data_IF_201400900080
#
_entry.id   IF_201400900080
#
_cell.length_a   1.000
_cell.length_b   1.000
_cell.length_c   1.000
_cell.angle_alpha   90.00
_cell.angle_beta   90.00
_cell.angle_gamma   90.00
#
_symmetry.space_group_name_H-M   'P 1'
#
loop_
_entity.id
_entity.type
_entity.pdbx_description
1 polymer ?
#
# COMPACT_ATOMS: atom_id res chain seq x y z
N UNK A 1 -0.98 7.75 27.48
CA UNK A 1 -1.64 5.54 27.72
C UNK A 1 -2.23 5.20 26.48
N UNK A 2 -1.36 4.94 25.23
CA UNK A 2 -1.30 4.23 23.83
C UNK A 2 -1.90 3.06 24.42
N UNK A 3 -3.28 2.51 23.43
CA UNK A 3 -3.84 1.31 23.56
C UNK A 3 -3.64 0.96 22.14
N UNK A 4 -2.82 -0.02 21.19
CA UNK A 4 -2.50 -0.05 20.13
C UNK A 4 -4.13 -0.53 19.63
N UNK A 5 -4.77 0.16 18.20
CA UNK A 5 -5.70 -0.17 17.87
C UNK A 5 -4.91 -1.49 16.87
N UNK A 6 -5.69 -2.24 17.36
CA UNK A 6 -5.72 -3.95 16.42
C UNK A 6 -7.17 -4.16 15.79
N UNK A 7 -7.34 -3.19 15.10
CA UNK A 7 -9.12 -3.48 14.46
C UNK A 7 -8.31 -4.21 12.83
N UNK A 8 -8.91 -5.93 13.71
CA UNK A 8 -8.64 -6.97 13.03
C UNK A 8 -10.12 -7.02 12.27
N UNK A 9 -10.79 -6.25 10.80
CA UNK A 9 -11.87 -6.37 10.23
C UNK A 9 -12.80 -7.95 10.01
N UNK A 10 -13.57 -8.59 11.19
CA UNK A 10 -14.13 -9.57 10.82
C UNK A 10 -15.14 -9.27 9.95
N UNK A 11 -15.17 -8.82 8.97
CA UNK A 11 -16.81 -9.09 8.22
C UNK A 11 -17.15 -9.66 8.24
N UNK A 12 -16.70 -10.89 7.52
CA UNK A 12 -17.30 -12.10 6.99
C UNK A 12 -16.45 -13.51 7.46
N UNK A 13 -17.46 -14.40 7.38
CA UNK A 13 -16.66 -15.36 8.04
C UNK A 13 -16.18 -16.47 7.50
N UNK A 14 -16.23 -16.00 5.92
CA UNK A 14 -15.41 -16.64 5.47
C UNK A 14 -14.13 -15.94 4.90
N UNK A 15 -13.78 -14.83 5.71
CA UNK A 15 -12.54 -14.09 5.68
C UNK A 15 -11.16 -15.41 6.39
N UNK A 16 -11.48 -16.58 6.71
CA UNK A 16 -10.33 -17.31 6.83
C UNK A 16 -9.99 -18.11 5.59
N UNK A 17 -10.70 -17.36 4.53
CA UNK A 17 -10.48 -18.23 3.19
C UNK A 17 -8.97 -17.61 2.56
N UNK A 18 -9.15 -15.98 2.98
CA UNK A 18 -8.14 -14.82 2.58
C UNK A 18 -7.10 -14.48 3.73
N UNK A 19 -7.68 -14.87 4.43
CA UNK A 19 -6.96 -14.18 6.52
C UNK A 19 -5.58 -15.20 6.44
N UNK A 20 -4.63 -14.38 6.42
CA UNK A 20 -2.92 -14.87 6.13
C UNK A 20 -2.69 -14.78 8.04
N UNK A 21 -2.64 -15.99 8.96
CA UNK A 21 -2.32 -15.80 10.45
C UNK A 21 -0.30 -16.14 10.04
N UNK A 22 0.08 -16.54 9.36
CA UNK A 22 1.69 -17.05 9.56
C UNK A 22 2.05 -16.31 7.98
N UNK A 23 3.22 -15.09 8.40
CA UNK A 23 3.60 -14.78 7.33
C UNK A 23 5.36 -15.24 7.24
N UNK A 24 4.50 -16.80 6.14
CA UNK A 24 5.79 -17.32 5.67
C UNK A 24 5.76 -16.58 4.13
N UNK A 25 6.95 -16.77 3.65
CA UNK A 25 7.59 -16.39 2.55
C UNK A 25 7.01 -16.69 1.28
N UNK A 26 5.88 -16.69 0.65
CA UNK A 26 5.57 -16.81 -0.78
C UNK A 26 6.20 -15.29 -0.96
N UNK A 27 6.96 -15.60 -1.72
CA UNK A 27 7.67 -14.29 -2.37
C UNK A 27 6.56 -14.01 -3.66
N UNK A 28 6.12 -12.82 -3.92
CA UNK A 28 4.98 -12.29 -4.17
C UNK A 28 5.69 -11.83 -5.49
N UNK A 29 5.21 -12.40 -6.78
CA UNK A 29 5.94 -12.50 -8.02
C UNK A 29 6.55 -13.73 -8.68
N UNK A 30 6.42 -14.67 -7.85
CA UNK A 30 6.28 -16.06 -8.71
C UNK A 30 5.36 -16.26 -9.42
N UNK A 31 4.89 -15.51 -10.75
CA UNK A 31 4.57 -16.59 -11.93
C UNK A 31 5.11 -17.67 -11.47
N UNK A 32 4.15 -18.44 -10.67
CA UNK A 32 4.57 -19.76 -10.80
C UNK A 32 4.14 -20.12 -11.69
N UNK A 33 4.97 -21.19 -12.47
CA UNK A 33 4.64 -21.23 -13.67
C UNK A 33 3.40 -22.45 -13.23
N UNK A 34 2.24 -22.28 -13.88
CA UNK A 34 1.15 -23.07 -13.61
C UNK A 34 1.67 -24.27 -14.38
N UNK A 35 2.16 -24.74 -15.23
CA UNK A 35 2.86 -25.61 -15.71
C UNK A 35 3.97 -26.59 -14.42
N UNK A 36 4.59 -25.94 -13.82
CA UNK A 36 5.41 -26.64 -12.32
C UNK A 36 4.62 -27.29 -11.04
N UNK A 37 3.29 -27.03 -11.31
CA UNK A 37 2.69 -27.02 -9.64
C UNK A 37 2.79 -28.88 -9.60
N UNK A 38 3.16 -28.96 -8.41
CA UNK A 38 3.06 -30.40 -8.25
C UNK A 38 1.71 -30.84 -7.90
N UNK A 39 1.49 -32.04 -7.83
CA UNK A 39 0.03 -32.71 -7.83
C UNK A 39 -0.93 -32.07 -6.36
N UNK A 40 -0.02 -32.46 -5.30
CA UNK A 40 -0.75 -31.99 -3.99
C UNK A 40 -0.93 -30.72 -3.98
N UNK A 41 0.07 -29.93 -4.67
CA UNK A 41 -0.24 -28.13 -4.24
C UNK A 41 -1.58 -28.02 -5.42
N UNK A 42 -1.36 -28.92 -6.52
CA UNK A 42 -2.73 -28.35 -7.21
C UNK A 42 -3.92 -28.91 -6.00
N UNK A 43 -3.87 -30.16 -5.74
CA UNK A 43 -5.21 -29.88 -4.68
C UNK A 43 -5.45 -29.29 -3.53
N UNK A 44 -4.40 -28.44 -3.27
CA UNK A 44 -4.41 -27.18 -2.35
C UNK A 44 -4.85 -26.74 -3.19
N UNK A 45 -4.55 -25.61 -3.87
CA UNK A 45 -4.73 -24.73 -4.58
C UNK A 45 -6.70 -25.16 -5.06
N UNK A 46 -6.68 -26.15 -5.57
CA UNK A 46 -8.25 -26.35 -6.12
C UNK A 46 -9.11 -26.33 -4.74
N UNK A 47 -8.74 -26.43 -3.97
CA UNK A 47 -9.54 -26.21 -2.69
C UNK A 47 -9.42 -25.48 -2.08
N UNK A 48 -8.61 -24.89 -1.69
CA UNK A 48 -8.11 -23.58 -0.73
C UNK A 48 -7.53 -22.16 -2.10
N UNK A 49 -7.22 -22.51 -2.96
CA UNK A 49 -7.37 -21.16 -3.35
C UNK A 49 -5.10 -20.91 -3.47
N UNK A 50 -5.05 -20.17 -4.13
CA UNK A 50 -3.95 -19.32 -4.09
C UNK A 50 -3.68 -18.18 -3.60
N UNK A 51 -4.65 -17.69 -3.18
CA UNK A 51 -5.03 -16.23 -2.36
C UNK A 51 -5.52 -15.19 -3.73
N UNK A 52 -5.18 -13.64 -2.95
CA UNK A 52 -5.43 -12.75 -3.69
C UNK A 52 -4.76 -12.07 -4.70
N UNK A 53 -4.93 -12.14 -5.90
CA UNK A 53 -3.41 -11.57 -6.90
C UNK A 53 -3.41 -10.10 -6.75
N UNK A 54 -4.33 -9.54 -6.26
CA UNK A 54 -4.07 -7.89 -6.19
C UNK A 54 -3.68 -7.68 -4.72
N UNK A 55 -3.06 -8.59 -4.01
CA UNK A 55 -2.47 -8.15 -2.58
C UNK A 55 -1.48 -7.15 -2.53
N UNK A 56 -0.57 -7.03 -3.47
CA UNK A 56 0.50 -5.49 -4.11
C UNK A 56 -0.28 -4.33 -4.59
N UNK A 57 -1.83 -4.23 -4.79
CA UNK A 57 -1.98 -3.33 -5.33
C UNK A 57 -2.34 -1.96 -4.93
N UNK A 58 -2.36 -1.75 -3.69
CA UNK A 58 -1.59 -0.38 -3.16
C UNK A 58 -0.60 -0.12 -3.55
N UNK A 59 0.47 -0.72 -3.24
CA UNK A 59 1.45 -0.56 -3.58
C UNK A 59 1.90 0.26 -4.69
N UNK A 60 1.25 -1.00 -5.81
CA UNK A 60 1.23 -0.40 -7.62
C UNK A 60 0.69 0.49 -7.50
N UNK A 61 -0.43 1.10 -6.82
CA UNK A 61 -1.25 2.16 -7.46
C UNK A 61 -0.53 2.99 -6.94
N UNK A 62 0.31 3.63 -5.68
CA UNK A 62 1.28 4.00 -4.83
C UNK A 62 2.18 4.80 -5.57
N UNK A 63 2.61 3.51 -6.32
CA UNK A 63 4.32 3.61 -6.77
C UNK A 63 3.69 3.94 -8.31
N UNK A 64 2.64 3.65 -8.84
CA UNK A 64 2.08 4.39 -9.92
C UNK A 64 1.43 6.21 -9.70
N UNK A 65 0.75 6.07 -9.30
CA UNK A 65 0.58 8.07 -8.48
C UNK A 65 1.77 8.42 -8.46
N UNK A 66 2.69 8.03 -8.01
CA UNK A 66 3.84 9.02 -7.83
C UNK A 66 4.91 9.05 -9.12
N UNK A 67 4.56 8.14 -9.82
CA UNK A 67 5.26 7.94 -11.20
C UNK A 67 4.47 9.67 -12.44
N UNK A 68 3.36 9.14 -12.17
CA UNK A 68 2.43 10.20 -13.00
C UNK A 68 2.27 11.62 -12.35
N UNK A 69 2.55 12.22 -10.95
CA UNK A 69 2.94 13.07 -10.13
C UNK A 69 4.48 13.54 -10.87
N UNK A 70 5.54 12.62 -10.61
CA UNK A 70 6.74 12.90 -11.20
C UNK A 70 6.59 14.14 -12.86
N UNK A 71 6.24 12.56 -13.58
CA UNK A 71 6.09 13.33 -14.90
C UNK A 71 5.59 14.60 -15.17
N UNK A 72 4.16 14.50 -14.33
CA UNK A 72 3.52 16.11 -14.14
C UNK A 72 4.42 17.29 -13.50
N UNK A 73 5.62 16.93 -13.14
CA UNK A 73 6.42 17.72 -11.82
C UNK A 73 5.53 17.97 -10.87
N UNK A 74 5.22 17.32 -10.30
CA UNK A 74 4.71 17.69 -8.81
C UNK A 74 3.23 18.50 -8.53
N UNK A 75 2.55 18.68 -9.62
CA UNK A 75 0.96 18.80 -9.58
C UNK A 75 0.09 18.16 -10.63
N UNK A 76 -0.55 17.70 -10.29
CA UNK A 76 -1.78 16.99 -10.98
C UNK A 76 -3.13 17.05 -10.44
N UNK A 77 -4.15 16.19 -11.24
CA UNK A 77 -5.47 16.70 -11.11
C UNK A 77 -5.90 15.19 -10.70
N UNK A 78 -7.16 15.21 -10.04
CA UNK A 78 -8.08 13.92 -9.90
C UNK A 78 -8.41 13.09 -10.68
N UNK A 79 -8.18 13.80 -11.89
CA UNK A 79 -8.81 13.34 -13.51
C UNK A 79 -7.48 12.10 -13.85
N UNK A 80 -6.07 12.89 -13.76
CA UNK A 80 -5.09 12.25 -14.00
C UNK A 80 -4.66 10.64 -13.27
N UNK A 81 -5.05 11.07 -11.93
CA UNK A 81 -4.81 10.55 -11.20
C UNK A 81 -5.71 8.84 -11.01
N UNK A 82 -7.44 9.31 -11.87
CA UNK A 82 -8.31 8.08 -11.40
C UNK A 82 -8.07 7.08 -12.25
N UNK A 83 -6.71 6.76 -13.36
CA UNK A 83 -6.88 5.73 -14.08
C UNK A 83 -5.56 4.86 -13.54
N UNK A 84 -5.07 5.43 -12.35
CA UNK A 84 -4.09 4.63 -11.70
C UNK A 84 -3.92 4.24 -10.33
N UNK A 85 -5.80 5.26 -9.71
CA UNK A 85 -6.65 4.49 -8.86
C UNK A 85 -7.88 4.14 -8.78
N UNK A 86 -8.16 3.92 -7.66
CA UNK A 86 -10.12 3.16 -7.53
C UNK A 86 -10.55 4.22 -7.47
N UNK A 87 -11.20 4.85 -8.59
CA UNK A 87 -12.45 5.67 -8.49
C UNK A 87 -13.69 5.03 -8.48
N UNK A 88 -14.21 5.32 -6.86
CA UNK A 88 -15.76 4.58 -6.73
C UNK A 88 -17.13 4.62 -7.88
N UNK A 89 -17.10 5.45 -8.74
CA UNK A 89 -18.16 5.56 -9.76
C UNK A 89 -17.38 6.34 -11.12
N UNK A 90 -18.14 6.33 -11.97
CA UNK A 90 -18.15 6.92 -13.68
C UNK A 90 -18.17 8.67 -13.34
N UNK A 91 -17.12 8.69 -14.12
CA UNK A 91 -17.60 10.22 -14.35
C UNK A 91 -18.83 11.01 -14.90
N UNK A 92 -19.11 11.82 -14.32
CA UNK A 92 -20.54 12.72 -14.79
C UNK A 92 -20.51 13.92 -15.08
N UNK A 93 -20.80 13.86 -16.57
CA UNK A 93 -20.97 15.82 -16.64
C UNK A 93 -19.35 16.25 -16.86
N UNK A 94 -18.93 17.43 -16.95
CA UNK A 94 -18.41 18.51 -16.70
C UNK A 94 -17.53 17.83 -15.23
N UNK A 95 -18.16 17.58 -14.29
CA UNK A 95 -17.48 17.55 -13.14
C UNK A 95 -17.32 16.04 -12.27
N UNK A 96 -16.88 16.01 -11.07
CA UNK A 96 -17.06 14.79 -10.70
C UNK A 96 -17.35 15.28 -9.02
N UNK A 97 -18.23 14.29 -8.47
CA UNK A 97 -18.81 14.97 -6.92
C UNK A 97 -18.15 14.03 -5.80
N UNK A 98 -17.20 13.27 -6.54
CA UNK A 98 -16.39 12.43 -5.36
C UNK A 98 -14.95 12.00 -5.92
N UNK A 99 -13.84 13.08 -5.16
CA UNK A 99 -12.55 13.28 -5.10
C UNK A 99 -12.25 12.29 -4.14
N UNK A 100 -12.64 11.71 -3.10
CA UNK A 100 -12.13 11.22 -1.66
C UNK A 100 -10.97 9.91 -2.23
N UNK A 101 -10.96 9.11 -3.66
CA UNK A 101 -9.99 8.56 -3.82
C UNK A 101 -9.02 8.95 -3.63
N UNK A 102 -8.51 10.42 -4.50
CA UNK A 102 -6.89 11.22 -4.28
C UNK A 102 -6.61 10.99 -2.85
N UNK A 103 -7.66 10.58 -1.60
CA UNK A 103 -7.03 10.96 -0.12
C UNK A 103 -5.60 10.69 0.40
N UNK A 104 -5.74 9.29 -0.30
CA UNK A 104 -4.55 8.28 0.65
C UNK A 104 -3.52 8.43 -0.12
N UNK A 105 -3.60 8.79 -1.39
CA UNK A 105 -2.32 9.49 -2.59
C UNK A 105 -1.56 10.42 -1.53
N UNK A 106 -2.52 11.79 -1.47
CA UNK A 106 -2.13 13.39 -0.41
C UNK A 106 -1.41 12.44 0.79
N UNK A 107 -1.72 11.51 1.22
CA UNK A 107 -1.63 11.70 2.87
C UNK A 107 -0.29 10.57 2.83
N UNK A 108 -0.10 9.75 1.88
CA UNK A 108 1.46 8.80 1.78
C UNK A 108 2.50 9.23 0.63
N UNK A 109 2.14 10.51 0.01
CA UNK A 109 3.15 11.35 -0.63
C UNK A 109 2.97 12.98 0.16
N UNK A 110 2.83 13.16 1.41
CA UNK A 110 2.84 14.42 1.49
C UNK A 110 1.82 15.85 0.49
N UNK A 111 1.09 15.19 -0.46
CA UNK A 111 0.65 16.14 -0.85
C UNK A 111 -0.54 17.42 -0.62
N UNK A 112 -0.60 17.91 -1.37
CA UNK A 112 -1.72 19.40 -0.49
C UNK A 112 -2.71 19.90 -1.45
N UNK A 113 -3.99 20.25 -1.04
CA UNK A 113 -4.91 20.76 -2.19
C UNK A 113 -4.73 22.13 -2.24
N UNK A 114 -4.52 22.83 -3.46
CA UNK A 114 -4.76 24.18 -4.06
C UNK A 114 -5.80 24.36 -4.72
N UNK A 115 -6.82 25.48 -4.75
CA UNK A 115 -7.69 25.60 -5.12
C UNK A 115 -7.00 27.02 -6.30
N UNK A 116 -7.54 26.99 -8.19
CA UNK A 116 -7.25 27.42 -9.13
C UNK A 116 -8.11 28.91 -9.07
N UNK A 117 -8.00 29.61 -9.50
CA UNK A 117 -8.83 30.73 -9.61
C UNK A 117 -10.20 30.94 -10.74
N UNK A 118 -9.76 29.39 -11.51
CA UNK A 118 -11.13 28.52 -12.10
C UNK A 118 -11.91 27.76 -10.94
N UNK A 119 -11.47 27.81 -10.12
CA UNK A 119 -12.60 26.71 -9.11
C UNK A 119 -11.99 25.20 -9.24
N UNK A 120 -11.20 25.25 -10.01
CA UNK A 120 -10.89 23.47 -9.81
C UNK A 120 -9.57 23.22 -8.76
N UNK A 121 -9.56 21.85 -8.27
CA UNK A 121 -8.72 21.36 -7.28
C UNK A 121 -7.61 21.15 -8.09
N UNK A 122 -6.41 21.32 -7.11
CA UNK A 122 -5.16 20.93 -7.94
C UNK A 122 -4.09 20.26 -6.66
N UNK A 123 -4.13 19.21 -7.28
CA UNK A 123 -2.86 18.34 -5.49
C UNK A 123 -1.89 18.40 -6.01
N UNK A 124 -1.00 19.29 -5.22
CA UNK A 124 0.43 19.99 -5.21
C UNK A 124 1.10 18.91 -4.27
N UNK A 125 2.53 18.16 -5.25
CA UNK A 125 3.80 17.12 -4.38
C UNK A 125 5.10 17.98 -4.60
N UNK A 126 5.15 19.05 -3.10
CA UNK A 126 6.47 19.14 -3.11
C UNK A 126 7.98 18.44 -3.20
N UNK A 127 7.28 17.39 -2.34
CA UNK A 127 8.33 16.21 -2.55
C UNK A 127 8.91 15.37 -3.91
N UNK A 128 7.78 15.06 -4.66
CA UNK A 128 7.93 14.63 -6.13
C UNK A 128 8.64 15.61 -7.13
N UNK A 129 8.49 16.69 -6.64
CA UNK A 129 8.99 17.88 -7.82
C UNK A 129 10.47 17.59 -8.32
N UNK A 130 11.45 16.56 -7.36
CA UNK A 130 12.66 16.89 -7.15
C UNK A 130 13.39 15.70 -7.41
N UNK A 131 13.96 16.25 -9.29
CA UNK A 131 14.39 14.75 -9.70
C UNK A 131 15.71 15.17 -9.28
N UNK A 132 16.20 14.25 -8.98
CA UNK A 132 18.13 13.54 -8.66
C UNK A 132 18.61 13.42 -10.67
N UNK A 133 19.41 14.23 -11.02
CA UNK A 133 19.78 13.93 -12.04
C UNK A 133 20.51 12.55 -12.48
N UNK A 134 20.74 11.77 -11.16
CA UNK A 134 21.44 10.35 -11.06
C UNK A 134 20.64 9.27 -10.79
N UNK A 135 19.22 9.57 -11.13
CA UNK A 135 18.32 8.78 -11.07
C UNK A 135 17.38 7.75 -12.66
N UNK A 136 18.37 8.72 -13.99
CA UNK A 136 17.97 8.44 -15.43
C UNK A 136 18.85 6.93 -15.38
N UNK A 137 20.10 6.86 -15.11
CA UNK A 137 20.64 5.83 -15.53
C UNK A 137 20.78 4.22 -15.09
N UNK A 138 20.26 4.13 -13.20
CA UNK A 138 20.74 2.95 -12.77
C UNK A 138 18.95 2.69 -12.00
N UNK A 139 18.12 2.86 -12.75
CA UNK A 139 16.73 2.08 -12.18
C UNK A 139 16.20 1.58 -13.08
N UNK A 140 16.74 0.38 -13.59
CA UNK A 140 15.80 -1.03 -14.38
C UNK A 140 15.33 -1.73 -12.53
N UNK A 141 14.84 -1.11 -12.00
CA UNK A 141 14.28 -2.33 -11.09
C UNK A 141 12.72 -2.97 -11.89
N UNK A 142 12.80 -4.09 -11.62
CA UNK A 142 11.44 -4.46 -12.70
C UNK A 142 10.08 -4.14 -12.20
N UNK A 143 9.38 -3.68 -13.55
CA UNK A 143 8.38 -2.97 -13.61
C UNK A 143 7.68 -3.93 -14.53
N UNK A 144 7.16 -5.28 -14.34
CA UNK A 144 6.18 -6.00 -15.15
C UNK A 144 4.90 -5.06 -14.84
N UNK A 145 4.55 -4.05 -15.77
CA UNK A 145 3.25 -3.27 -15.79
C UNK A 145 3.19 -3.00 -17.33
N UNK A 146 3.21 -3.68 -18.32
CA UNK A 146 2.93 -3.29 -19.50
C UNK A 146 1.01 -3.56 -19.60
N UNK A 147 0.83 -2.11 -19.27
CA UNK A 147 -0.54 -1.83 -19.49
C UNK A 147 -0.26 -0.39 -19.59
N UNK A 148 0.33 0.31 -20.96
CA UNK A 148 0.28 1.22 -22.02
C UNK A 148 -0.79 1.53 -22.31
N UNK A 149 -2.03 1.81 -22.22
CA UNK A 149 -3.22 1.97 -23.15
C UNK A 149 -3.01 3.76 -23.29
N UNK A 150 -2.66 3.81 -24.63
CA UNK A 150 -2.76 5.35 -25.31
C UNK A 150 -1.92 6.32 -24.76
N UNK A 151 -1.19 5.65 -23.67
CA UNK A 151 0.25 6.89 -23.10
C UNK A 151 -0.30 7.03 -21.81
N UNK A 152 -1.50 6.84 -21.31
CA UNK A 152 -1.89 6.78 -19.91
C UNK A 152 -1.52 5.37 -19.09
N UNK A 153 -0.59 5.14 -18.00
CA UNK A 153 -0.80 4.07 -17.06
C UNK A 153 -2.08 3.64 -16.77
N UNK A 154 -2.82 2.48 -16.81
CA UNK A 154 -4.03 2.00 -16.21
C UNK A 154 -3.31 0.86 -15.37
N UNK A 155 -3.78 1.17 -14.32
CA UNK A 155 -3.62 -0.08 -13.19
C UNK A 155 -5.27 -1.06 -13.41
N UNK A 156 -4.85 -2.24 -14.28
CA UNK A 156 -5.72 -3.03 -14.25
C UNK A 156 -5.88 -4.48 -12.97
N UNK A 157 -6.55 -4.43 -12.20
CA UNK A 157 -6.91 -5.37 -11.50
C UNK A 157 -6.81 -6.72 -12.25
N UNK A 158 -6.92 -7.49 -11.50
CA UNK A 158 -6.71 -9.24 -12.15
C UNK A 158 -8.31 -9.75 -11.48
N UNK A 159 -8.52 -10.34 -12.29
CA UNK A 159 -9.97 -11.32 -11.64
C UNK A 159 -9.08 -12.65 -10.91
N UNK A 160 -9.55 -12.54 -9.53
CA UNK A 160 -9.54 -13.69 -8.52
C UNK A 160 -9.97 -15.14 -9.50
N UNK A 161 -8.82 -15.95 -9.84
CA UNK A 161 -8.85 -17.25 -10.11
C UNK A 161 -9.84 -18.43 -9.37
N UNK A 162 -10.16 -19.66 -9.78
CA UNK A 162 -10.36 -20.16 -8.94
C UNK A 162 -9.33 -21.25 -8.62
N UNK A 163 -8.65 -21.52 -9.26
CA UNK A 163 -7.08 -22.11 -9.33
C UNK A 163 -6.08 -21.76 -10.18
N UNK A 164 -4.90 -21.56 -10.18
CA UNK A 164 -3.69 -21.49 -10.63
C UNK A 164 -3.16 -22.58 -10.80
N UNK A 165 -3.81 -23.98 -10.70
CA UNK A 165 -3.64 -25.65 -11.05
C UNK A 165 -3.45 -25.65 -12.60
N UNK A 166 -2.87 -26.58 -13.00
CA UNK A 166 -3.07 -26.93 -14.88
C UNK A 166 -4.55 -27.54 -14.72
N UNK A 167 -5.55 -27.12 -15.39
CA UNK A 167 -6.32 -27.75 -16.17
C UNK A 167 -6.58 -29.37 -15.60
N UNK A 168 -5.87 -29.77 -16.17
CA UNK A 168 -5.54 -31.10 -15.92
C UNK A 168 -5.84 -31.79 -14.37
N UNK A 169 -5.15 -30.82 -13.67
CA UNK A 169 -5.31 -31.22 -12.77
C UNK A 169 -6.33 -30.57 -11.31
N UNK A 170 -7.20 -29.87 -11.72
CA UNK A 170 -8.02 -29.35 -11.13
C UNK A 170 -9.15 -30.00 -11.71
N UNK A 171 -9.08 -30.56 -13.17
CA UNK A 171 -10.45 -32.05 -12.92
C UNK A 171 -9.61 -33.33 -12.30
N UNK A 172 -8.36 -33.57 -12.26
CA UNK A 172 -8.20 -34.83 -11.18
C UNK A 172 -8.70 -34.32 -9.91
N UNK A 173 -8.49 -33.22 -9.41
CA UNK A 173 -8.46 -32.59 -8.07
C UNK A 173 -10.18 -32.75 -8.01
N UNK A 174 -11.39 -32.54 -8.90
CA UNK A 174 -12.24 -32.28 -8.47
C UNK A 174 -13.10 -34.23 -8.85
N UNK A 175 -12.33 -35.19 -9.99
CA UNK A 175 -12.52 -36.49 -9.98
C UNK A 175 -12.33 -36.84 -8.90
N UNK A 176 -11.00 -36.57 -7.88
CA UNK A 176 -11.24 -37.26 -6.69
C UNK A 176 -11.75 -37.10 -5.61
N UNK A 177 -12.23 -35.69 -5.30
CA UNK A 177 -13.82 -35.12 -4.35
C UNK A 177 -14.45 -35.69 -4.57
N UNK A 178 -15.07 -36.66 -6.05
CA UNK A 178 -16.86 -36.98 -6.51
C UNK A 178 -16.53 -38.29 -5.54
N UNK A 179 -15.58 -38.87 -6.83
CA UNK A 179 -15.04 -40.27 -5.96
C UNK A 179 -15.13 -40.66 -4.70
N UNK A 180 -14.36 -39.64 -3.36
CA UNK A 180 -14.23 -39.68 -2.12
C UNK A 180 -15.77 -39.40 -1.41
N UNK A 181 -17.00 -38.27 -2.35
CA UNK A 181 -18.24 -38.36 -1.66
C UNK A 181 -19.09 -39.70 -1.59
N UNK A 182 -18.90 -40.23 -3.38
CA UNK A 182 -19.69 -41.29 -3.57
C UNK A 182 -19.50 -42.35 -2.62
N UNK A 183 -18.12 -42.49 -2.42
CA UNK A 183 -17.23 -43.70 -1.70
C UNK A 183 -17.85 -43.61 -0.60
N UNK A 184 -17.98 -42.17 0.79
CA UNK A 184 -18.08 -42.02 1.93
C UNK A 184 -19.71 -42.26 1.90
N UNK A 185 -20.61 -42.12 0.69
CA UNK A 185 -22.28 -42.42 0.74
C UNK A 185 -22.22 -43.73 0.72
N UNK A 186 -22.01 -43.95 -0.33
CA UNK A 186 -21.73 -45.91 0.26
C UNK A 186 -20.96 -46.52 0.91
N UNK A 187 -20.46 -46.32 1.54
CA UNK A 187 -19.90 -46.94 2.96
C UNK A 187 -21.00 -46.41 3.78
N UNK A 188 -21.07 -45.08 3.91
CA UNK A 188 -22.80 -45.23 4.60
C UNK A 188 -23.63 -45.83 4.85
N UNK A 189 -24.21 -46.42 3.78
CA UNK A 189 -25.41 -47.56 3.11
C UNK A 189 -24.86 -48.77 3.51
N UNK A 190 -23.88 -49.03 3.81
CA UNK A 190 -22.81 -50.67 3.96
C UNK A 190 -23.08 -50.57 5.82
N UNK A 191 -22.46 -49.15 6.49
CA UNK A 191 -22.67 -49.42 7.70
C UNK A 191 -23.96 -49.58 8.71
N UNK A 192 -24.97 -48.55 7.92
CA UNK A 192 -26.27 -49.28 8.11
C UNK A 192 -27.06 -50.93 8.45
N UNK A 193 -26.46 -51.85 7.95
CA UNK A 193 -26.55 -53.23 7.63
C UNK A 193 -26.53 -53.48 8.83
N UNK A 194 -27.68 -54.16 9.66
CA UNK A 194 -27.73 -54.69 11.07
C UNK A 194 -26.71 -56.11 11.26
N UNK A 195 -26.87 -56.84 10.42
CA UNK A 195 -26.08 -57.85 10.30
C UNK A 195 -24.09 -57.53 9.89
N UNK A 196 -23.76 -56.38 9.46
CA UNK A 196 -22.58 -56.21 9.29
C UNK A 196 -21.89 -57.09 9.96
N UNK A 197 -21.57 -56.98 11.62
CA UNK A 197 -20.79 -57.30 12.88
C UNK A 197 -20.46 -58.84 12.50
N UNK A 198 -21.61 -59.35 11.90
CA UNK A 198 -21.39 -61.39 11.43
C UNK A 198 -20.50 -61.16 10.78
N UNK A 199 -20.61 -60.08 9.35
CA UNK A 199 -19.58 -60.14 7.81
C UNK A 199 -18.24 -59.84 8.68
N UNK A 200 -18.03 -58.75 8.96
CA UNK A 200 -16.82 -58.49 9.13
C UNK A 200 -16.32 -58.26 10.46
N UNK A 201 -16.85 -58.82 11.36
CA UNK A 201 -16.71 -59.07 12.98
C UNK A 201 -17.00 -57.44 13.67
N UNK A 202 -17.71 -57.67 15.28
CA UNK A 202 -17.56 -56.87 15.85
C UNK A 202 -17.13 -55.53 15.80
N UNK A 203 -15.85 -55.95 16.22
CA UNK A 203 -14.55 -54.73 16.38
C UNK A 203 -14.41 -54.14 15.36
N UNK A 204 -14.29 -54.44 14.16
CA UNK A 204 -14.38 -53.74 12.39
C UNK A 204 -15.44 -52.69 12.30
N UNK A 205 -16.78 -53.17 12.66
CA UNK A 205 -17.92 -53.09 12.01
C UNK A 205 -18.08 -51.49 13.22
N UNK A 206 -17.63 -51.64 14.48
CA UNK A 206 -17.94 -50.33 15.40
C UNK A 206 -16.47 -49.42 15.37
N UNK A 207 -15.58 -49.76 14.53
CA UNK A 207 -14.67 -49.03 14.45
C UNK A 207 -15.14 -47.87 13.24
N UNK A 208 -15.36 -48.54 12.00
CA UNK A 208 -15.51 -47.93 10.71
C UNK A 208 -17.20 -46.94 11.22
N UNK A 209 -17.82 -47.44 12.21
CA UNK A 209 -18.97 -46.87 12.48
C UNK A 209 -18.62 -45.11 12.95
N UNK A 210 -17.40 -45.69 14.06
CA UNK A 210 -16.80 -44.49 14.90
C UNK A 210 -16.21 -43.76 13.90
N UNK A 211 -15.38 -44.21 12.93
CA UNK A 211 -14.62 -42.91 12.03
C UNK A 211 -15.58 -42.54 11.08
N UNK A 212 -17.00 -43.15 10.73
CA UNK A 212 -17.50 -42.84 9.70
C UNK A 212 -17.81 -41.24 9.76
N UNK A 213 -18.66 -40.60 11.03
CA UNK A 213 -19.26 -39.49 10.62
C UNK A 213 -17.86 -38.19 10.01
N UNK A 214 -16.33 -38.64 10.51
CA UNK A 214 -15.09 -37.57 10.21
C UNK A 214 -14.48 -38.13 9.09
N UNK A 215 -15.19 -39.24 8.19
CA UNK A 215 -14.41 -39.57 6.84
C UNK A 215 -15.84 -38.65 6.03
N UNK A 216 -16.71 -38.89 6.19
CA UNK A 216 -18.34 -38.18 5.63
C UNK A 216 -17.90 -36.31 5.55
N UNK A 217 -17.59 -35.77 6.69
CA UNK A 217 -17.15 -34.61 7.18
C UNK A 217 -16.10 -34.28 6.46
N UNK A 218 -15.11 -34.98 5.83
CA UNK A 218 -14.09 -34.62 5.19
C UNK A 218 -14.21 -34.81 3.52
N UNK A 219 -15.23 -35.49 3.71
CA UNK A 219 -15.61 -35.78 1.84
C UNK A 219 -16.64 -34.48 1.60
N UNK A 220 -17.48 -34.08 2.19
CA UNK A 220 -18.30 -33.22 2.08
C UNK A 220 -17.22 -31.63 2.36
N UNK A 221 -16.56 -31.52 3.17
CA UNK A 221 -16.02 -30.44 3.27
C UNK A 221 -14.83 -30.06 2.20
N UNK A 222 -14.08 -31.20 1.70
CA UNK A 222 -13.21 -31.02 0.01
C UNK A 222 -14.44 -30.68 -1.14
N UNK A 223 -15.75 -30.87 -1.08
CA UNK A 223 -16.40 -30.19 -2.08
C UNK A 223 -16.92 -28.97 -1.85
N UNK A 224 -17.65 -28.82 -0.93
CA UNK A 224 -18.16 -27.97 -0.13
C UNK A 224 -17.68 -26.44 -0.22
N UNK A 225 -16.39 -26.78 0.24
CA UNK A 225 -15.46 -26.04 0.61
C UNK A 225 -14.73 -24.98 -1.05
N UNK A 226 -14.58 -25.68 -1.83
CA UNK A 226 -14.08 -24.74 -3.29
C UNK A 226 -15.51 -24.74 -3.89
N UNK A 227 -16.54 -25.01 -3.54
CA UNK A 227 -17.69 -24.64 -4.45
C UNK A 227 -18.09 -23.50 -3.68
N UNK A 228 -18.04 -23.06 -2.41
CA UNK A 228 -19.07 -21.94 -1.67
C UNK A 228 -17.78 -20.41 -1.41
N UNK A 229 -16.23 -21.09 -2.02
CA UNK A 229 -15.25 -20.11 -2.27
C UNK A 229 -15.80 -19.78 -3.67
N UNK A 230 -15.38 -20.37 -4.68
CA UNK A 230 -16.18 -19.89 -6.20
C UNK A 230 -17.30 -19.03 -6.11
N UNK A 231 -17.82 -19.21 -5.42
CA UNK A 231 -19.32 -18.09 -5.53
C UNK A 231 -19.00 -16.70 -4.77
N UNK A 232 -17.86 -16.84 -3.58
CA UNK A 232 -17.41 -15.46 -3.61
C UNK A 232 -16.72 -14.99 -4.26
N UNK A 233 -15.65 -15.30 -4.76
CA UNK A 233 -15.00 -15.07 -6.00
C UNK A 233 -15.59 -14.35 -6.82
N UNK A 234 -16.88 -14.98 -7.51
CA UNK A 234 -17.66 -14.82 -8.83
C UNK A 234 -18.31 -13.00 -8.62
N UNK A 235 -18.58 -12.64 -7.09
CA UNK A 235 -18.94 -12.05 -6.23
C UNK A 235 -17.83 -10.79 -6.09
N UNK A 236 -16.90 -10.80 -5.71
CA UNK A 236 -15.49 -10.60 -5.95
C UNK A 236 -14.97 -9.83 -7.08
N UNK A 237 -15.06 -10.92 -8.10
CA UNK A 237 -14.77 -10.31 -9.80
C UNK A 237 -15.31 -9.47 -9.99
N UNK A 238 -16.97 -9.72 -10.06
CA UNK A 238 -18.37 -8.87 -10.32
C UNK A 238 -17.64 -7.32 -10.03
N UNK A 239 -17.16 -7.05 -8.58
CA UNK A 239 -17.09 -5.81 -7.99
C UNK A 239 -15.36 -5.01 -9.26
N UNK A 240 -14.05 -6.26 -8.93
CA UNK A 240 -13.15 -6.35 -9.54
C UNK A 240 -13.43 -5.57 -10.98
N UNK A 241 -14.43 -6.37 -12.24
CA UNK A 241 -15.10 -5.92 -13.25
C UNK A 241 -15.45 -4.17 -13.15
N UNK A 242 -15.83 -4.27 -12.17
CA UNK A 242 -17.06 -2.82 -11.93
C UNK A 242 -15.68 -1.40 -11.75
N UNK A 243 -14.59 -2.19 -10.79
CA UNK A 243 -13.61 -0.88 -10.75
C UNK A 243 -12.62 -0.39 -12.04
N UNK A 244 -12.50 -1.87 -12.75
CA UNK A 244 -11.85 -1.89 -13.54
C UNK A 244 -12.32 -0.82 -14.87
N UNK A 245 -13.74 -0.99 -15.14
CA UNK A 245 -14.29 -0.76 -16.12
C UNK A 245 -14.48 0.58 -15.30
N UNK A 246 -14.37 1.55 -14.36
CA UNK A 246 -14.59 2.59 -14.15
C UNK A 246 -13.16 3.55 -14.35
N UNK A 247 -12.21 2.28 -14.09
CA UNK A 247 -10.77 3.04 -14.58
C UNK A 247 -10.48 3.55 -16.31
N UNK A 248 -11.04 2.44 -16.69
CA UNK A 248 -10.94 2.77 -18.28
C UNK A 248 -12.14 3.87 -18.44
N UNK A 249 -13.12 4.03 -17.83
CA UNK A 249 -13.71 4.89 -18.06
C UNK A 249 -13.07 6.40 -17.91
N UNK A 250 -12.59 6.28 -16.62
CA UNK A 250 -11.68 7.67 -16.39
C UNK A 250 -10.26 7.95 -17.14
N UNK A 251 -9.85 7.04 -17.87
CA UNK A 251 -8.73 7.20 -18.77
C UNK A 251 -9.66 7.56 -19.98
N UNK A 252 -10.25 7.42 -20.37
CA UNK A 252 -11.21 8.27 -21.85
C UNK A 252 -11.29 9.68 -21.21
N UNK A 253 -12.62 9.72 -20.05
CA UNK A 253 -12.38 11.35 -20.00
C UNK A 253 -11.54 12.14 -19.77
N UNK A 254 -9.95 11.40 -18.72
CA UNK A 254 -9.23 12.27 -19.05
C UNK A 254 -8.51 12.95 -20.32
N UNK A 255 -9.08 12.20 -21.69
CA UNK A 255 -8.58 13.21 -22.91
C UNK A 255 -9.43 13.84 -23.28
N UNK A 256 -10.40 14.29 -22.66
CA UNK A 256 -11.74 14.96 -22.99
C UNK A 256 -11.24 17.14 -23.39
N UNK A 257 -12.00 17.57 -23.25
CA UNK A 257 -11.14 19.06 -23.58
C UNK A 257 -10.94 19.77 -22.22
N UNK A 258 -12.44 19.30 -21.41
CA UNK A 258 -12.76 19.67 -20.11
C UNK A 258 -11.70 19.48 -19.36
N UNK A 259 -11.26 17.85 -18.93
CA UNK A 259 -10.14 17.64 -18.22
C UNK A 259 -8.69 17.80 -18.79
N UNK A 260 -8.35 18.23 -20.04
CA UNK A 260 -6.75 19.07 -20.65
C UNK A 260 -7.24 20.78 -20.49
N UNK A 261 -8.26 21.37 -20.08
CA UNK A 261 -7.86 22.72 -19.39
C UNK A 261 -7.64 22.66 -18.02
N UNK A 262 -8.00 21.51 -17.28
CA UNK A 262 -7.78 21.55 -15.49
C UNK A 262 -6.27 20.96 -15.48
N UNK A 263 -6.01 20.00 -16.87
CA UNK A 263 -4.70 19.33 -16.84
C UNK A 263 -3.75 21.07 -17.09
N UNK A 264 -4.02 21.59 -17.55
CA UNK A 264 -2.87 22.91 -17.98
C UNK A 264 -2.80 23.96 -16.68
N UNK A 265 -4.12 23.74 -16.38
CA UNK A 265 -3.95 24.69 -14.84
C UNK A 265 -3.03 24.26 -13.95
N UNK A 266 -2.71 23.00 -13.94
CA UNK A 266 -1.96 22.23 -12.73
C UNK A 266 -0.97 22.53 -13.34
N UNK A 267 -0.58 22.32 -14.45
CA UNK A 267 0.61 23.10 -14.75
C UNK A 267 0.88 23.93 -14.52
N UNK A 268 0.47 24.93 -14.54
CA UNK A 268 1.13 26.21 -13.68
C UNK A 268 1.24 26.46 -12.36
N UNK A 269 0.79 25.30 -11.77
CA UNK A 269 1.10 25.26 -10.30
C UNK A 269 1.92 24.70 -9.56
N UNK A 270 3.23 24.22 -10.63
CA UNK A 270 3.89 23.30 -10.19
C UNK A 270 4.80 24.03 -9.24
N UNK A 271 5.25 23.33 -8.35
CA UNK A 271 6.49 23.56 -7.09
C UNK A 271 7.72 23.95 -8.13
N UNK A 272 8.33 25.65 -7.62
CA UNK A 272 9.64 25.47 -8.18
C UNK A 272 10.63 23.88 -8.18
N UNK A 273 10.83 23.48 -9.43
CA UNK A 273 11.83 22.02 -9.08
C UNK A 273 13.08 22.91 -8.53
N UNK A 274 13.53 21.71 -7.21
CA UNK A 274 15.06 22.01 -7.51
C UNK A 274 15.54 20.77 -7.74
N UNK A 275 16.35 20.93 -8.27
CA UNK A 275 17.35 20.68 -8.81
C UNK A 275 18.43 20.35 -8.76
N UNK A 276 18.39 19.31 -7.47
CA UNK A 276 19.75 19.06 -6.28
C UNK A 276 20.54 18.55 -6.99
N UNK A 277 21.75 19.58 -7.53
CA UNK A 277 23.02 19.65 -7.55
C UNK A 277 23.69 18.00 -6.84
N UNK A 278 24.99 17.80 -7.57
CA UNK A 278 25.47 16.71 -6.68
C UNK A 278 26.32 16.69 -5.53
N UNK A 279 26.42 18.82 -5.32
CA UNK A 279 27.13 19.04 -4.59
C UNK A 279 25.87 19.29 -2.83
N UNK A 280 24.68 19.28 -2.96
CA UNK A 280 23.72 19.53 -1.77
C UNK A 280 23.36 17.63 -1.34
N UNK A 281 23.80 16.93 -1.72
CA UNK A 281 23.91 15.77 -1.70
C UNK A 281 24.85 15.37 -0.53
N UNK A 282 24.09 15.69 0.72
CA UNK A 282 24.79 14.94 2.15
C UNK A 282 24.79 13.23 2.46
N UNK A 283 24.02 12.72 1.91
CA UNK A 283 24.31 11.00 1.90
C UNK A 283 24.23 10.23 0.60
N UNK A 284 24.86 9.61 0.26
CA UNK A 284 24.74 8.75 -1.21
C UNK A 284 24.71 7.82 -1.18
N UNK A 285 24.11 6.88 -1.70
CA UNK A 285 23.93 5.33 -1.12
C UNK A 285 25.20 4.60 -2.07
N UNK A 286 25.91 5.06 -2.93
CA UNK A 286 27.28 5.05 -3.65
C UNK A 286 28.90 5.33 -3.10
N UNK A 287 28.52 5.72 -2.11
CA UNK A 287 29.57 6.20 -1.40
C UNK A 287 30.11 5.23 0.09
N UNK A 288 31.08 4.46 0.39
CA UNK A 288 31.29 3.63 1.34
C UNK A 288 30.87 4.23 2.89
N UNK A 289 30.47 3.60 3.36
CA UNK A 289 30.07 4.25 5.24
C UNK A 289 31.36 4.85 5.56
N UNK A 290 32.32 4.63 5.51
CA UNK A 290 33.73 4.50 5.72
C UNK A 290 34.08 6.34 5.59
N UNK A 291 33.81 6.54 3.81
CA UNK A 291 34.07 7.69 3.39
C UNK A 291 32.70 8.82 3.59
N UNK A 292 32.02 8.15 4.14
CA UNK A 292 30.85 9.30 4.66
C UNK A 292 30.70 9.77 6.15
N UNK A 293 31.24 8.70 7.02
CA UNK A 293 31.82 8.88 8.28
C UNK A 293 32.83 9.65 8.45
N UNK A 294 34.01 9.60 7.53
CA UNK A 294 35.24 10.84 7.79
C UNK A 294 34.81 11.77 8.14
N UNK A 295 34.73 12.69 9.17
CA UNK A 295 34.87 14.11 9.20
C UNK A 295 35.26 15.13 8.32
N UNK A 296 34.86 15.85 7.79
CA UNK A 296 35.69 16.96 7.27
C UNK A 296 36.51 17.87 8.36
N UNK A 297 38.09 17.43 7.63
CA UNK A 297 39.14 18.18 8.33
C UNK A 297 38.47 19.32 8.72
N UNK A 298 37.82 20.28 7.87
CA UNK A 298 37.29 21.64 8.29
C UNK A 298 36.21 21.60 9.20
N UNK A 299 35.25 20.92 9.58
CA UNK A 299 33.97 21.10 10.20
C UNK A 299 34.87 20.44 11.60
N UNK A 300 35.69 19.82 11.78
CA UNK A 300 36.21 19.31 13.29
C UNK A 300 37.39 20.59 13.54
N UNK A 301 38.42 21.54 12.89
CA UNK A 301 38.28 22.75 13.16
C UNK A 301 37.18 24.07 13.64
N UNK A 302 36.64 23.59 12.96
CA UNK A 302 35.15 24.90 13.08
C UNK A 302 34.18 24.45 14.53
N UNK A 303 34.67 23.23 14.55
CA UNK A 303 34.25 22.66 16.21
C UNK A 303 35.00 23.04 17.39
N UNK A 304 36.18 22.59 16.92
CA UNK A 304 37.01 23.10 18.05
C UNK A 304 37.57 24.51 18.41
N UNK A 305 37.44 25.47 17.11
CA UNK A 305 36.90 26.77 16.92
C UNK A 305 35.98 27.00 18.19
N UNK A 306 34.77 26.68 17.84
CA UNK A 306 33.47 26.81 18.81
C UNK A 306 33.71 26.59 20.41
N UNK A 307 34.19 25.60 20.33
CA UNK A 307 34.90 25.13 21.84
C UNK A 307 35.66 26.01 22.59
N UNK A 308 36.90 26.14 21.64
CA UNK A 308 37.85 27.31 22.55
C UNK A 308 36.94 28.40 22.79
N UNK A 309 36.04 29.10 21.67
CA UNK A 309 35.34 30.91 21.89
C UNK A 309 34.32 30.09 22.49
N UNK A 310 33.90 29.33 23.06
CA UNK A 310 32.65 28.70 23.89
C UNK A 310 32.89 28.94 25.38
N UNK A 311 34.66 29.08 25.80
CA UNK A 311 34.98 28.50 26.79
C UNK A 311 35.41 30.32 27.47
N UNK A 312 35.93 30.67 26.62
CA UNK A 312 36.31 32.36 27.10
C UNK A 312 35.04 33.17 26.86
N UNK A 313 33.67 32.98 26.79
CA UNK A 313 32.43 34.10 27.27
C UNK A 313 32.46 33.48 28.03
N UNK A 314 32.27 32.50 28.81
CA UNK A 314 31.56 32.29 30.39
C UNK A 314 32.72 32.86 31.73
N UNK A 315 33.34 33.64 31.02
CA UNK A 315 34.58 33.95 32.22
C UNK A 315 34.77 35.39 32.41
N UNK A 316 33.91 35.61 31.12
CA UNK A 316 33.46 37.49 31.16
C UNK A 316 32.18 37.93 31.63
N UNK A 317 31.41 37.29 32.06
CA UNK A 317 29.88 38.38 32.15
C UNK A 317 29.86 38.29 33.74
N UNK A 318 30.63 38.12 34.43
CA UNK A 318 30.07 38.01 36.34
C UNK A 318 30.80 39.03 36.97
N UNK A 319 31.35 40.32 36.07
CA UNK A 319 31.99 41.57 36.91
C UNK A 319 31.35 42.57 36.14
N UNK A 320 30.64 42.96 35.98
CA UNK A 320 29.53 44.49 35.80
C UNK A 320 28.10 44.50 36.24
N UNK A 321 28.14 44.70 37.63
CA UNK A 321 26.82 44.89 38.40
C UNK A 321 27.01 45.77 39.62
N UNK A 322 27.18 46.86 38.74
CA UNK A 322 27.81 47.90 39.55
C UNK A 322 27.62 49.54 38.86
N UNK A 323 26.54 50.17 39.00
CA UNK A 323 26.61 51.25 38.33
C UNK A 323 25.13 51.80 37.41
N UNK A 324 24.22 51.71 38.43
CA UNK A 324 22.97 52.25 37.71
C UNK A 324 21.71 53.15 39.54
N UNK A 325 22.52 54.09 39.85
CA UNK A 325 22.03 54.88 40.76
C UNK A 325 22.07 56.28 40.95
N UNK A 326 23.40 56.66 39.69
CA UNK A 326 23.18 58.43 40.40
C UNK A 326 22.39 59.28 39.49
N UNK A 327 21.22 58.96 38.80
CA UNK A 327 20.68 59.90 37.94
C UNK A 327 19.46 59.82 38.39
N UNK A 328 18.44 59.19 39.15
CA UNK A 328 17.66 59.26 40.03
C UNK A 328 17.57 60.16 41.46
N UNK A 329 18.83 59.85 42.27
CA UNK A 329 18.86 60.59 43.09
C UNK A 329 19.54 62.13 42.85
N UNK A 330 19.81 62.56 41.92
CA UNK A 330 20.14 64.40 41.25
C UNK A 330 18.78 64.70 40.67
N UNK A 331 18.28 64.04 40.45
CA UNK A 331 16.58 64.65 40.10
C UNK A 331 15.68 64.31 41.01
N UNK A 332 15.89 63.93 42.59
CA UNK A 332 15.58 63.92 43.34
C UNK A 332 15.61 65.37 44.51
N UNK A 333 17.46 65.94 44.84
CA UNK A 333 17.58 66.96 44.82
C UNK A 333 17.49 67.78 44.71
N UNK A 334 17.42 67.95 42.82
CA UNK A 334 17.06 69.33 41.85
C UNK A 334 15.62 69.92 42.24
N UNK A 335 14.56 68.81 42.58
CA UNK A 335 13.45 68.78 42.81
C UNK A 335 13.16 69.13 44.08
N UNK A 336 13.65 69.31 45.30
CA UNK A 336 13.73 69.44 46.41
C UNK A 336 14.09 70.65 46.38
N UNK A 337 14.85 71.61 45.90
CA UNK A 337 15.43 73.14 46.11
C UNK A 337 14.49 73.80 44.51
N UNK A 338 13.33 73.73 43.96
CA UNK A 338 12.57 73.86 43.52
C UNK A 338 11.34 74.49 43.99
N UNK A 339 11.18 74.17 45.49
CA UNK A 339 9.99 74.21 46.21
C UNK A 339 10.53 75.02 47.46
N UNK A 340 11.32 75.36 47.35
CA UNK A 340 12.01 76.32 48.61
C UNK A 340 12.66 78.04 48.02
N UNK A 341 12.37 78.23 46.87
CA UNK A 341 12.52 79.81 45.82
C UNK A 341 12.04 80.24 45.02
#
# INVERSE_FOLDING_TARGET
>A
FGSPNIFVNFGSPFDVFYYRPYGYYYAPGSEQNSEQMGLLESIFSYVFGDGDPNAKLEEQQLRAAAAVIRENGGAVTAAQLAPVLSPPKAPIGDGYDDESFVLDVLVALNGQPEVTPDGTIVYVFPDLSVTAEVAADQGQGYLPMDLKYKGSRIIQEEEIPFSNAPDVNKLIAGALGIINLVGAVYLGVLLRDPYLPYKVGPGFAETMRTLFPWLLTYAVGYNAIPLARSWFNKAKNAEIEARNYFRALWAKHATQPNAKRQIRAAKALRPAGRVLRGSDIEYSSGKDLDEQMAPDAQELRRFDERMRSGDSSSASSRNKSGGSGSAESRRRQAEAERMRR
#
